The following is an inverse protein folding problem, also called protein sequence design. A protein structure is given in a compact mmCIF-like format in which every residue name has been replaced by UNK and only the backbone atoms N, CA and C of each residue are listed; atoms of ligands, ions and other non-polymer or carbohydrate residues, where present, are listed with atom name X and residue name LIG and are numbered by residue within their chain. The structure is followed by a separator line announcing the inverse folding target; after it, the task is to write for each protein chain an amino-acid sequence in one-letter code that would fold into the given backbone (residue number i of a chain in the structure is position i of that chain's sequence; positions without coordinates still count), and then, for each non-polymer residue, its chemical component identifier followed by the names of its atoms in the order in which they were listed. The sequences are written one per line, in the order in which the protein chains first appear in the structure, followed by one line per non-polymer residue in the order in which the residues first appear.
data_IF_754104124894
#
_entry.id   IF_754104124894
#
_cell.length_a   1.000
_cell.length_b   1.000
_cell.length_c   1.000
_cell.angle_alpha   90.00
_cell.angle_beta   90.00
_cell.angle_gamma   90.00
#
_symmetry.space_group_name_H-M   'P 1'
#
loop_
_entity.id
_entity.type
_entity.pdbx_description
1 polymer ?
#
# COMPACT_ATOMS: atom_id res chain seq x y z
N UNK A 1 12.78 -20.41 -6.74
CA UNK A 1 11.50 -20.71 -6.47
C UNK A 1 10.55 -21.14 -8.01
N UNK A 2 9.46 -21.85 -7.38
CA UNK A 2 9.07 -22.60 -8.54
C UNK A 2 8.13 -21.83 -9.23
N UNK A 3 8.29 -21.65 -10.70
CA UNK A 3 8.26 -21.16 -11.71
C UNK A 3 6.70 -20.92 -12.31
N UNK A 4 6.20 -22.57 -11.75
CA UNK A 4 4.32 -22.60 -12.03
C UNK A 4 4.37 -23.00 -10.74
N UNK A 5 2.48 -22.93 -10.60
CA UNK A 5 2.08 -23.61 -10.04
C UNK A 5 0.61 -24.24 -10.23
N UNK A 6 0.38 -25.22 -10.76
CA UNK A 6 -0.76 -25.98 -11.44
C UNK A 6 -0.52 -25.60 -13.02
N UNK A 7 0.21 -25.47 -13.59
CA UNK A 7 0.37 -24.96 -14.53
C UNK A 7 0.78 -23.30 -15.07
N UNK A 8 0.12 -23.07 -14.57
CA UNK A 8 -0.33 -21.70 -14.75
C UNK A 8 1.32 -20.61 -14.48
N UNK A 9 1.38 -19.75 -15.30
CA UNK A 9 2.78 -18.47 -14.84
C UNK A 9 2.63 -18.57 -13.21
N UNK A 10 3.52 -18.04 -12.23
CA UNK A 10 3.48 -17.40 -11.23
C UNK A 10 3.14 -15.97 -11.31
N UNK A 11 3.86 -15.75 -11.78
CA UNK A 11 3.65 -13.94 -12.01
C UNK A 11 2.47 -13.19 -11.94
N UNK A 12 1.39 -13.48 -12.87
CA UNK A 12 0.29 -13.38 -13.02
C UNK A 12 -0.75 -13.70 -11.51
N UNK A 13 -0.86 -14.72 -10.91
CA UNK A 13 -1.67 -15.13 -9.47
C UNK A 13 -0.51 -14.05 -8.65
N UNK A 14 0.49 -14.27 -8.81
CA UNK A 14 1.02 -13.20 -7.63
C UNK A 14 1.18 -11.82 -7.21
N UNK A 15 1.07 -11.18 -8.69
CA UNK A 15 0.29 -9.68 -9.10
C UNK A 15 -1.12 -9.55 -8.84
N UNK A 16 -2.15 -10.47 -9.09
CA UNK A 16 -3.50 -10.25 -8.64
C UNK A 16 -3.80 -9.75 -6.97
N UNK A 17 -2.61 -11.05 -6.30
CA UNK A 17 -2.94 -10.95 -4.84
C UNK A 17 -2.09 -9.44 -4.49
N UNK A 18 -1.18 -9.10 -4.99
CA UNK A 18 -0.32 -7.89 -4.47
C UNK A 18 -1.33 -6.96 -4.93
N UNK A 19 -1.71 -6.63 -6.01
CA UNK A 19 -2.88 -5.34 -6.42
C UNK A 19 -4.17 -5.48 -5.55
N UNK A 20 -4.51 -6.71 -4.98
CA UNK A 20 -5.67 -6.53 -4.39
C UNK A 20 -5.40 -5.98 -2.88
N UNK A 21 -4.09 -6.55 -2.21
CA UNK A 21 -3.85 -6.46 -1.30
C UNK A 21 -3.57 -4.49 -0.80
N UNK A 22 -2.76 -4.42 -2.20
CA UNK A 22 -2.54 -2.58 -2.10
C UNK A 22 -3.60 -2.05 -2.27
N UNK A 23 -4.77 -2.49 -3.24
CA UNK A 23 -6.03 -2.16 -3.36
C UNK A 23 -6.53 -1.47 -2.23
N UNK A 24 -7.31 -2.89 -1.34
CA UNK A 24 -7.35 -2.88 0.20
C UNK A 24 -6.57 -2.13 1.25
N UNK A 25 -5.17 -1.66 1.29
CA UNK A 25 -4.26 -1.27 2.22
C UNK A 25 -4.58 0.37 1.80
N UNK A 26 -4.70 0.98 0.26
CA UNK A 26 -4.86 1.77 0.00
C UNK A 26 -6.10 2.58 0.93
N UNK A 27 -7.24 2.02 0.39
CA UNK A 27 -8.48 2.47 0.88
C UNK A 27 -8.81 2.34 2.38
N UNK A 28 -7.89 1.44 2.93
CA UNK A 28 -8.12 1.18 4.47
C UNK A 28 -7.29 2.51 4.65
N UNK A 29 -6.38 2.98 3.99
CA UNK A 29 -5.43 3.63 5.04
C UNK A 29 -6.55 5.02 4.98
N UNK A 30 -6.92 5.23 4.22
CA UNK A 30 -7.35 6.84 3.93
C UNK A 30 -8.52 6.67 4.75
N UNK A 31 -9.51 5.29 5.13
CA UNK A 31 -10.50 5.31 5.80
C UNK A 31 -10.31 5.09 7.04
N UNK A 32 -9.06 4.89 7.48
CA UNK A 32 -8.46 4.98 8.99
C UNK A 32 -7.95 6.41 9.30
N UNK A 33 -7.66 6.99 8.59
CA UNK A 33 -6.87 8.22 8.03
C UNK A 33 -8.02 9.50 8.45
N UNK A 34 -8.90 9.09 8.05
CA UNK A 34 -10.25 9.78 8.34
C UNK A 34 -11.14 9.71 9.41
N UNK A 35 -11.13 8.63 9.47
CA UNK A 35 -12.37 8.03 10.44
C UNK A 35 -11.82 7.17 11.94
N UNK A 36 -11.47 7.78 12.94
CA UNK A 36 -11.10 7.49 14.03
C UNK A 36 -11.76 5.92 14.83
N UNK A 37 -12.85 5.99 14.72
CA UNK A 37 -13.57 5.07 15.20
C UNK A 37 -13.22 3.66 14.47
N UNK A 38 -12.99 3.94 12.96
CA UNK A 38 -12.65 2.39 12.35
C UNK A 38 -10.97 2.31 12.33
N UNK A 39 -10.24 3.14 12.55
CA UNK A 39 -8.91 3.34 12.63
C UNK A 39 -8.31 2.46 14.04
N UNK A 40 -9.01 2.51 15.81
CA UNK A 40 -8.96 1.98 16.85
C UNK A 40 -9.21 0.16 16.23
N UNK A 41 -10.17 -0.15 15.75
CA UNK A 41 -10.77 -1.44 14.85
C UNK A 41 -9.58 -2.34 14.38
N UNK A 42 -9.69 -1.46 13.35
CA UNK A 42 -9.21 -2.22 11.76
C UNK A 42 -7.72 -1.74 11.31
N UNK A 43 -7.13 -0.65 11.85
CA UNK A 43 -5.94 0.28 12.11
C UNK A 43 -4.79 -1.17 11.40
N UNK A 44 -4.43 -1.89 12.66
CA UNK A 44 -3.82 -2.56 12.47
C UNK A 44 -4.02 -4.13 11.16
N UNK A 45 -5.27 -4.62 10.87
CA UNK A 45 -5.45 -5.26 9.36
C UNK A 45 -4.50 -4.23 8.39
N UNK A 46 -5.15 -3.17 8.41
CA UNK A 46 -4.31 -2.23 7.10
C UNK A 46 -3.04 -2.09 7.47
N UNK A 47 -2.39 -2.31 8.59
CA UNK A 47 -1.18 -2.33 9.09
C UNK A 47 -0.29 -3.31 7.97
N UNK A 48 -1.20 -4.82 8.41
CA UNK A 48 -0.28 -6.11 8.39
C UNK A 48 -0.92 -6.30 6.40
N UNK A 49 -1.75 -5.76 5.84
CA UNK A 49 -2.36 -6.02 4.54
C UNK A 49 -1.24 -5.24 3.64
N UNK A 50 -1.10 -3.75 4.26
CA UNK A 50 -0.10 -3.03 3.46
C UNK A 50 1.81 -3.92 3.49
N UNK A 51 2.16 -4.17 4.67
CA UNK A 51 3.00 -5.05 5.49
C UNK A 51 3.02 -6.26 4.41
N UNK A 52 2.31 -7.16 4.09
CA UNK A 52 2.10 -8.00 3.22
C UNK A 52 2.27 -7.61 1.86
N UNK A 53 1.64 -6.45 1.45
CA UNK A 53 1.57 -6.06 0.46
C UNK A 53 2.78 -5.88 -0.45
N UNK A 54 3.69 -4.77 0.02
CA UNK A 54 5.15 -4.66 0.21
C UNK A 54 6.29 -5.46 0.16
N UNK A 55 5.47 -6.92 0.62
CA UNK A 55 6.98 -7.93 1.32
C UNK A 55 6.53 -8.55 0.07
N UNK A 56 5.59 -8.92 -0.60
CA UNK A 56 5.28 -9.15 -1.82
C UNK A 56 5.21 -8.82 -3.10
N UNK A 57 5.77 -7.14 -3.36
CA UNK A 57 5.92 -6.98 -4.50
C UNK A 57 7.55 -7.43 -4.95
N UNK A 58 8.64 -7.63 -4.03
CA UNK A 58 9.70 -8.09 -4.52
C UNK A 58 9.46 -9.16 -5.31
N UNK A 59 8.99 -10.03 -4.87
CA UNK A 59 8.45 -11.59 -5.08
C UNK A 59 7.93 -11.76 -6.55
N UNK A 60 7.31 -10.62 -6.73
CA UNK A 60 6.18 -10.20 -7.73
C UNK A 60 7.26 -9.52 -9.34
N UNK A 61 8.38 -9.12 -8.81
CA UNK A 61 8.81 -8.48 -8.97
C UNK A 61 9.77 -9.13 -10.01
N UNK A 62 10.24 -10.40 -9.39
CA UNK A 62 11.64 -11.53 -9.52
C UNK A 62 11.18 -12.13 -10.49
N UNK A 63 9.87 -12.59 -10.10
CA UNK A 63 8.66 -13.85 -11.07
C UNK A 63 8.60 -12.79 -12.44
N UNK A 64 8.57 -11.77 -12.30
CA UNK A 64 8.18 -11.02 -13.72
C UNK A 64 10.01 -10.83 -14.52
N UNK A 65 10.75 -10.30 -13.82
CA UNK A 65 12.34 -10.33 -14.65
C UNK A 65 12.15 -11.82 -15.52
N UNK A 66 11.65 -12.77 -14.42
CA UNK A 66 12.42 -14.37 -14.97
C UNK A 66 11.27 -15.06 -15.98
N UNK A 67 10.14 -14.20 -16.26
CA UNK A 67 9.12 -14.27 -17.59
C UNK A 67 9.78 -13.41 -18.63
N UNK A 68 10.22 -12.13 -18.35
CA UNK A 68 10.62 -11.34 -19.14
C UNK A 68 11.89 -12.50 -20.21
N UNK A 69 12.74 -12.96 -18.91
CA UNK A 69 14.27 -13.38 -19.72
C UNK A 69 13.57 -14.66 -20.76
N UNK A 70 11.65 -15.07 -20.78
CA UNK A 70 11.83 -16.35 -21.76
C UNK A 70 10.89 -15.87 -22.61
N UNK A 71 10.29 -14.71 -22.89
CA UNK A 71 9.41 -14.23 -23.92
C UNK A 71 9.97 -13.11 -24.65
N UNK A 72 10.97 -12.59 -24.11
CA UNK A 72 12.10 -11.47 -24.72
C UNK A 72 11.38 -9.88 -24.62
N UNK A 73 12.20 -9.42 -24.64
CA UNK A 73 11.96 -7.60 -24.24
C UNK A 73 11.48 -7.19 -25.16
N UNK A 74 10.17 -5.56 -24.95
CA UNK A 74 9.77 -4.99 -26.02
C UNK A 74 9.93 -4.18 -25.23
N UNK A 75 9.61 -2.25 -25.62
CA UNK A 75 9.44 -0.84 -25.04
C UNK A 75 8.15 -1.09 -24.13
N UNK A 76 7.20 -1.75 -24.35
CA UNK A 76 6.20 -1.92 -23.70
C UNK A 76 6.08 -2.71 -22.16
N UNK A 77 6.86 -3.82 -22.22
CA UNK A 77 7.21 -4.90 -20.73
C UNK A 77 8.27 -4.06 -20.17
N UNK A 78 9.42 -3.23 -20.87
CA UNK A 78 10.31 -2.48 -20.04
C UNK A 78 9.80 -1.28 -18.85
N UNK A 79 8.50 -1.02 -20.24
CA UNK A 79 7.81 0.42 -18.98
C UNK A 79 6.89 -0.18 -18.28
N UNK A 80 6.30 -1.67 -18.30
CA UNK A 80 5.55 -1.82 -17.18
C UNK A 80 6.60 -2.80 -15.70
N UNK A 81 7.85 -3.10 -16.68
CA UNK A 81 8.64 -3.47 -15.17
C UNK A 81 9.21 -2.48 -14.89
N UNK A 82 9.73 -1.63 -15.13
CA UNK A 82 10.16 -0.08 -14.79
C UNK A 82 8.98 0.39 -14.05
N UNK A 83 7.98 0.67 -13.93
CA UNK A 83 6.99 1.25 -13.46
C UNK A 83 6.55 0.19 -11.99
N UNK A 84 6.47 -1.21 -12.31
CA UNK A 84 6.90 -2.37 -11.11
C UNK A 84 7.99 -2.45 -10.17
N UNK A 85 8.91 -2.00 -10.36
CA UNK A 85 10.36 -1.96 -9.47
C UNK A 85 10.63 -0.87 -8.44
N UNK A 86 9.34 0.99 -9.14
CA UNK A 86 9.18 1.78 -8.24
C UNK A 86 7.89 1.61 -7.32
N UNK A 87 7.18 0.60 -7.75
CA UNK A 87 5.97 0.19 -6.85
C UNK A 87 6.53 -0.35 -5.05
N UNK A 88 7.45 -0.91 -5.19
CA UNK A 88 8.27 -1.21 -3.69
C UNK A 88 8.19 0.10 -3.05
N UNK A 89 9.16 0.82 -3.35
CA UNK A 89 9.24 2.13 -2.50
C UNK A 89 7.85 2.41 -2.18
N UNK A 90 7.27 3.01 -3.04
CA UNK A 90 5.47 3.49 -2.85
C UNK A 90 4.65 2.59 -1.61
N UNK A 91 4.49 1.18 -2.07
CA UNK A 91 4.12 0.61 -1.46
C UNK A 91 4.97 0.31 0.26
N UNK A 92 6.25 0.48 0.33
CA UNK A 92 7.13 0.72 1.38
C UNK A 92 6.76 1.91 2.70
N UNK A 93 6.53 3.29 1.69
CA UNK A 93 6.12 4.48 2.04
C UNK A 93 4.51 4.69 2.57
N UNK A 94 3.96 3.55 1.87
CA UNK A 94 2.69 3.44 2.56
C UNK A 94 2.61 2.54 3.90
N UNK A 95 3.20 1.52 3.90
CA UNK A 95 3.32 0.64 5.29
C UNK A 95 3.97 1.54 6.35
N UNK A 96 5.01 2.25 5.96
CA UNK A 96 5.91 3.14 7.23
C UNK A 96 4.88 3.85 7.73
N UNK A 97 3.99 4.60 6.67
CA UNK A 97 3.13 5.99 7.50
C UNK A 97 1.97 5.53 7.84
N UNK A 98 1.15 4.24 7.56
CA UNK A 98 0.24 3.93 7.84
C UNK A 98 0.78 3.59 9.77
N UNK A 99 1.79 1.95 9.71
CA UNK A 99 2.12 1.96 11.04
C UNK A 99 2.80 2.85 11.98
N UNK A 100 3.32 4.11 11.44
CA UNK A 100 3.44 5.60 12.30
C UNK A 100 1.80 6.24 12.71
N UNK A 101 0.83 6.12 11.84
CA UNK A 101 -0.18 7.07 12.09
C UNK A 101 -0.92 5.78 13.30
N UNK A 102 -0.65 4.40 13.30
CA UNK A 102 -1.17 3.08 14.45
C UNK A 102 -0.59 3.54 15.47
N UNK A 103 1.36 3.85 15.75
CA UNK A 103 1.89 3.48 16.78
C UNK A 103 1.27 4.90 17.61
N UNK A 104 1.57 6.09 17.14
CA UNK A 104 1.18 7.21 17.13
C UNK A 104 -0.33 7.75 18.32
N UNK A 105 -1.35 7.08 16.68
CA UNK A 105 -2.39 7.03 17.54
C UNK A 105 -2.51 6.21 18.98
N UNK A 106 -1.72 5.03 19.40
CA UNK A 106 -1.78 4.53 20.54
C UNK A 106 -1.12 5.07 21.35
N UNK A 107 -0.02 5.69 21.46
CA UNK A 107 0.65 6.45 22.22
C UNK A 107 -0.40 8.04 22.75
N UNK A 108 -1.46 8.36 22.13
CA UNK A 108 -2.11 8.95 22.11
C UNK A 108 -3.31 8.94 23.10
N UNK A 109 -3.58 7.82 22.82
CA UNK A 109 -4.55 6.69 24.01
C UNK A 109 -4.69 6.52 25.23
N UNK A 110 -2.82 6.04 25.07
CA UNK A 110 -2.21 5.35 26.72
C UNK A 110 -2.10 6.85 27.67
N UNK A 111 -1.73 8.22 26.86
CA UNK A 111 -1.44 9.48 27.44
C UNK A 111 -2.32 10.36 27.72
N UNK A 112 -4.14 9.98 27.57
CA UNK A 112 -4.89 10.21 28.39
C UNK A 112 -4.88 9.84 29.52
N UNK A 113 -4.51 10.78 30.74
CA UNK A 113 -5.08 10.26 32.37
C UNK A 113 -6.43 10.29 32.29
N UNK A 114 -6.43 9.36 33.31
CA UNK A 114 -7.72 9.04 33.70
C UNK A 114 -8.35 10.24 34.42
N UNK A 115 -9.30 11.00 34.77
CA UNK A 115 -9.94 11.72 35.78
C UNK A 115 -9.59 11.43 37.03
N UNK A 116 -8.23 11.92 37.11
CA UNK A 116 -8.15 11.85 38.77
C UNK A 116 -9.12 12.37 39.87
N UNK A 117 -10.00 11.63 40.40
CA UNK A 117 -10.43 11.53 41.60
C UNK A 117 -8.96 12.16 42.72
N UNK A 118 -8.63 13.00 42.62
CA UNK A 118 -7.91 13.92 44.09
C UNK A 118 -7.08 14.73 43.36
N UNK A 119 -7.17 15.92 43.49
CA UNK A 119 -6.90 16.87 44.31
C UNK A 119 -5.45 17.49 44.19
N UNK A 120 -4.59 17.08 43.85
CA UNK A 120 -2.92 17.81 43.03
C UNK A 120 -2.68 18.72 42.31
N UNK A 121 -2.59 19.98 42.35
CA UNK A 121 -2.47 20.63 41.08
C UNK A 121 -0.92 21.12 40.67
N UNK A 122 -0.04 19.94 40.66
CA UNK A 122 1.08 19.93 40.15
C UNK A 122 1.61 19.59 38.64
N UNK A 123 0.86 18.85 37.86
CA UNK A 123 1.44 18.36 36.84
C UNK A 123 0.47 19.10 35.71
N UNK A 124 -0.48 19.53 35.11
CA UNK A 124 -1.10 20.10 34.69
C UNK A 124 -0.88 20.88 32.70
N UNK A 125 0.31 21.88 33.43
CA UNK A 125 1.09 22.55 32.48
C UNK A 125 1.43 21.62 30.81
N UNK A 126 2.41 20.34 31.49
CA UNK A 126 3.11 19.61 31.07
C UNK A 126 1.97 18.77 30.35
N UNK A 127 1.21 18.14 30.90
CA UNK A 127 0.42 16.79 30.62
C UNK A 127 -0.82 17.45 29.18
N UNK A 128 -0.92 19.32 29.50
CA UNK A 128 -1.45 19.87 28.36
C UNK A 128 -0.55 19.69 27.23
N UNK A 129 0.73 20.64 27.04
CA UNK A 129 0.80 20.59 25.90
C UNK A 129 1.61 19.28 25.49
N UNK A 130 1.77 18.33 25.81
CA UNK A 130 1.78 17.10 25.41
C UNK A 130 0.89 16.20 24.76
N UNK A 131 -0.73 16.75 25.82
CA UNK A 131 -1.74 15.97 24.72
C UNK A 131 -2.33 17.14 23.30
N UNK A 132 -1.45 18.17 23.38
CA UNK A 132 -1.41 19.06 22.09
C UNK A 132 -0.53 18.67 20.94
N UNK A 133 0.73 18.41 21.56
CA UNK A 133 1.71 17.90 20.25
C UNK A 133 1.36 16.46 19.83
N UNK A 134 0.76 15.88 20.74
CA UNK A 134 0.42 14.35 20.04
C UNK A 134 -0.84 14.79 18.98
N UNK A 135 -1.85 14.92 19.11
CA UNK A 135 -2.85 15.28 18.63
C UNK A 135 -2.51 16.31 17.11
N UNK A 136 -1.26 17.36 17.02
CA UNK A 136 -1.03 17.43 16.02
C UNK A 136 -0.18 16.24 14.90
N UNK A 137 0.62 15.78 16.01
CA UNK A 137 1.48 14.33 15.37
C UNK A 137 0.47 13.68 14.75
N UNK A 138 -0.73 13.68 15.16
CA UNK A 138 -1.32 12.27 14.42
C UNK A 138 -2.18 13.24 13.44
N UNK A 139 -2.66 14.04 13.21
CA UNK A 139 -3.27 14.79 11.86
C UNK A 139 -2.05 14.80 11.05
N UNK A 140 -0.78 15.49 11.07
CA UNK A 140 0.52 15.38 10.12
C UNK A 140 0.45 14.21 9.30
N UNK A 141 0.68 12.83 10.64
CA UNK A 141 0.31 11.58 9.93
C UNK A 141 -0.64 10.72 8.99
N UNK A 142 -1.88 11.56 9.48
CA UNK A 142 -2.90 11.05 8.59
C UNK A 142 -3.34 11.78 7.68
N UNK A 143 -2.75 12.97 7.35
CA UNK A 143 -2.22 13.90 6.52
C UNK A 143 -1.13 13.16 5.18
N UNK A 144 0.31 12.80 5.59
CA UNK A 144 0.78 12.41 4.86
C UNK A 144 0.33 10.54 4.26
N UNK A 145 -0.29 9.85 5.40
CA UNK A 145 -0.61 8.64 4.71
C UNK A 145 -2.10 8.98 3.86
N UNK A 146 -2.96 10.08 3.67
CA UNK A 146 -3.61 10.23 2.65
C UNK A 146 -2.84 10.39 1.56
N UNK A 147 -1.67 11.62 1.27
CA UNK A 147 -0.97 11.71 0.67
C UNK A 147 0.08 10.27 0.32
N UNK A 148 0.15 9.12 0.55
CA UNK A 148 0.58 8.58 -0.07
C UNK A 148 0.47 7.29 0.04
N UNK A 149 -1.25 6.94 0.66
CA UNK A 149 -2.12 6.17 -0.23
C UNK A 149 -2.26 7.12 -1.67
N UNK A 150 -2.72 7.64 -1.54
CA UNK A 150 -3.33 8.73 -3.43
C UNK A 150 -1.94 8.51 -4.37
N UNK A 151 -0.57 8.42 -3.89
CA UNK A 151 0.30 8.24 -4.68
C UNK A 151 0.81 6.80 -4.81
N UNK A 152 0.76 6.34 -4.12
CA UNK A 152 0.32 4.32 -4.15
C UNK A 152 -0.68 3.71 -4.79
N UNK A 153 -1.56 4.52 -4.88
CA UNK A 153 -2.57 3.93 -5.64
C UNK A 153 -2.61 4.62 -6.93
N UNK A 154 -2.58 5.59 -7.68
CA UNK A 154 -1.99 6.43 -8.80
C UNK A 154 -0.76 5.32 -9.80
N UNK A 155 0.53 5.27 -8.48
CA UNK A 155 1.39 4.19 -9.09
C UNK A 155 0.80 3.06 -9.64
N UNK A 156 -0.02 2.16 -8.63
CA UNK A 156 -0.69 0.95 -8.57
C UNK A 156 -1.55 0.93 -10.10
N UNK A 157 -1.99 2.08 -10.55
CA UNK A 157 -2.97 2.45 -11.75
C UNK A 157 -2.00 2.00 -12.94
N UNK A 158 -0.93 3.00 -12.85
CA UNK A 158 -0.23 3.08 -14.08
C UNK A 158 0.73 1.78 -14.56
N UNK A 159 1.23 1.18 -13.42
CA UNK A 159 1.78 -0.24 -13.46
C UNK A 159 0.72 -1.03 -14.27
N UNK A 160 -0.66 -1.57 -13.89
CA UNK A 160 -1.48 -2.07 -14.17
C UNK A 160 -2.15 -1.70 -15.65
N UNK A 161 -2.12 -0.29 -15.53
CA UNK A 161 -2.56 -0.06 -17.62
C UNK A 161 -1.65 -0.07 -18.05
N UNK A 162 -0.31 0.03 -18.00
CA UNK A 162 0.63 -0.40 -18.37
C UNK A 162 0.94 -1.67 -18.90
N UNK A 163 0.66 -2.66 -18.04
CA UNK A 163 0.33 -4.03 -18.55
C UNK A 163 -0.84 -4.37 -19.06
N UNK A 164 -2.10 -3.81 -19.09
CA UNK A 164 -3.04 -3.86 -19.88
C UNK A 164 -3.19 -3.74 -21.53
N UNK A 165 -2.12 -2.51 -21.49
CA UNK A 165 -2.25 -2.34 -22.34
C UNK A 165 -1.05 -2.82 -23.29
N UNK A 166 -0.29 -3.56 -22.99
CA UNK A 166 0.61 -4.87 -23.37
C UNK A 166 -0.46 -6.28 -24.18
N UNK A 167 -1.41 -6.19 -23.59
CA UNK A 167 -2.12 -7.72 -23.58
C UNK A 167 -3.04 -7.41 -24.70
N UNK A 168 -3.83 -5.89 -25.23
CA UNK A 168 -4.77 -5.71 -25.86
C UNK A 168 -3.88 -4.79 -27.12
N UNK A 169 -2.98 -4.23 -26.87
CA UNK A 169 -1.97 -3.85 -28.39
C UNK A 169 -1.80 -5.22 -28.84
N UNK A 170 -1.75 -6.53 -28.95
CA UNK A 170 -1.52 -7.95 -29.38
C UNK A 170 -2.52 -8.23 -29.70
N UNK A 171 -3.56 -7.67 -29.34
CA UNK A 171 -4.96 -8.18 -29.84
C UNK A 171 -5.51 -7.73 -30.99
N UNK A 172 -4.99 -6.08 -30.87
CA UNK A 172 -5.16 -5.22 -32.36
C UNK A 172 -4.44 -5.67 -33.25
N UNK A 173 -2.87 -5.50 -33.59
CA UNK A 173 -2.22 -6.22 -34.42
C UNK A 173 -1.80 -7.69 -34.53
N UNK A 174 -3.13 -8.36 -34.12
CA UNK A 174 -3.61 -9.74 -34.75
C UNK A 174 -4.53 -8.95 -35.73
N UNK A 175 -4.49 -9.57 -37.10
CA UNK A 175 -5.82 -9.87 -38.11
C UNK A 175 -6.87 -10.25 -38.04
N UNK A 176 -7.92 -9.52 -38.14
CA UNK A 176 -8.94 -10.93 -37.81
C UNK A 176 -9.07 -12.05 -37.93
N UNK A 177 -9.08 -13.32 -37.58
CA UNK A 177 -9.01 -14.50 -38.45
C UNK A 177 -10.34 -14.53 -39.44
N UNK A 178 -10.04 -14.35 -40.59
CA UNK A 178 -10.88 -14.05 -41.66
C UNK A 178 -12.49 -15.29 -41.55
N UNK A 179 -12.86 -15.09 -41.13
CA UNK A 179 -14.26 -15.74 -41.19
C UNK A 179 -15.40 -15.41 -42.26
N UNK A 180 -15.19 -16.45 -43.14
CA UNK A 180 -15.64 -16.20 -44.56
C UNK A 180 -17.48 -16.05 -44.09
#
# INVERSE_FOLDING_TARGET
MPDFVGGLPLHPLVVHFVVVLLVIAVGGAVLIAVWPAVRRRYGWLVVVAAGVGTALVPITTNSGEFLESRIGTNPGIQEHARLGDLLVWWALGLFVAVTALMVLHQRGEKAQPEPAEDGSGGGTMVATRQASGTKVAVLVAAVVTVGLAVATGVHTFRVGDAGARLVWEFVEDTPPANGG
#
